data_IF_295747011992
#
_entry.id   IF_295747011992
#
_cell.length_a   1.000
_cell.length_b   1.000
_cell.length_c   1.000
_cell.angle_alpha   90.00
_cell.angle_beta   90.00
_cell.angle_gamma   90.00
#
_symmetry.space_group_name_H-M   'P 1'
#
loop_
_entity.id
_entity.type
_entity.pdbx_description
1 polymer ?
#
# COMPACT_ATOMS: atom_id res chain seq x y z
N UNK A 1 13.90 -2.07 -6.11
CA UNK A 1 13.35 -1.74 -4.91
C UNK A 1 12.10 -0.51 -4.98
N UNK A 2 11.12 -0.89 -4.74
CA UNK A 2 9.50 -0.32 -4.61
C UNK A 2 9.69 1.19 -3.68
N UNK A 3 10.53 0.92 -3.09
CA UNK A 3 10.71 1.79 -1.88
C UNK A 3 11.60 3.24 -2.43
N UNK A 4 12.65 2.76 -3.46
CA UNK A 4 13.04 4.11 -4.41
C UNK A 4 11.76 4.80 -4.95
N UNK A 5 10.94 3.48 -5.65
CA UNK A 5 10.00 4.62 -6.39
C UNK A 5 9.25 5.42 -5.87
N UNK A 6 8.48 5.02 -4.65
CA UNK A 6 7.77 5.87 -4.02
C UNK A 6 8.67 7.47 -3.58
N UNK A 7 9.63 7.26 -2.99
CA UNK A 7 10.38 8.60 -2.34
C UNK A 7 10.79 9.19 -3.83
N UNK A 8 11.45 8.59 -4.65
CA UNK A 8 10.91 9.44 -6.14
C UNK A 8 9.70 10.16 -6.71
N UNK A 9 8.88 9.69 -6.61
CA UNK A 9 7.19 10.38 -6.28
C UNK A 9 7.01 10.99 -5.59
N UNK A 10 7.86 10.85 -4.41
CA UNK A 10 7.15 11.79 -3.58
C UNK A 10 8.32 13.16 -3.59
N UNK A 11 9.74 12.91 -3.79
CA UNK A 11 10.61 13.84 -4.11
C UNK A 11 9.93 14.97 -5.54
N UNK A 12 9.33 14.31 -6.40
CA UNK A 12 8.87 15.32 -7.77
C UNK A 12 7.56 15.73 -7.18
N UNK A 13 7.19 15.65 -6.26
CA UNK A 13 5.24 16.06 -6.11
C UNK A 13 4.31 15.38 -6.93
N UNK A 14 4.57 14.03 -6.94
CA UNK A 14 3.73 13.21 -8.41
C UNK A 14 2.78 12.62 -6.98
N UNK A 15 3.61 12.53 -5.66
CA UNK A 15 2.15 11.70 -4.57
C UNK A 15 3.08 12.70 -3.48
N UNK A 16 2.06 12.42 -2.58
CA UNK A 16 2.29 13.00 -0.96
C UNK A 16 2.54 12.68 -0.26
N UNK A 17 3.74 12.71 0.52
CA UNK A 17 4.34 12.38 1.66
C UNK A 17 3.73 11.74 2.56
N UNK A 18 2.10 11.39 2.73
CA UNK A 18 1.75 10.99 4.01
C UNK A 18 1.08 9.24 3.75
N UNK A 19 1.27 9.14 5.03
CA UNK A 19 1.02 7.26 4.70
C UNK A 19 -0.24 6.89 3.59
N UNK A 20 -1.31 7.89 4.20
CA UNK A 20 -3.06 7.78 3.72
C UNK A 20 -2.76 7.86 1.94
N UNK A 21 -2.15 8.88 1.64
CA UNK A 21 -1.83 9.44 0.01
C UNK A 21 -1.00 8.01 -1.05
N UNK A 22 0.23 7.39 0.13
CA UNK A 22 0.65 6.05 -0.56
C UNK A 22 -0.14 4.84 -0.89
N UNK A 23 -0.59 4.66 0.93
CA UNK A 23 -1.67 3.54 0.24
C UNK A 23 -2.76 3.69 -0.45
N UNK A 24 -3.66 5.07 -0.92
CA UNK A 24 -4.82 4.59 -1.84
C UNK A 24 -4.02 4.77 -3.59
N UNK A 25 -2.89 5.54 -3.60
CA UNK A 25 -2.35 5.42 -4.28
C UNK A 25 -1.70 3.85 -5.02
N UNK A 26 -1.19 2.77 -4.12
CA UNK A 26 -0.75 2.18 -4.16
C UNK A 26 -2.16 0.77 -4.57
N UNK A 27 -3.39 1.52 -3.99
CA UNK A 27 -4.64 0.34 -4.41
C UNK A 27 -5.14 1.04 -5.48
N UNK A 28 -5.20 2.22 -6.05
CA UNK A 28 -5.99 2.78 -7.27
C UNK A 28 -5.32 2.85 -8.13
N UNK A 29 -4.08 3.14 -8.47
CA UNK A 29 -3.43 3.30 -9.42
C UNK A 29 -3.15 1.71 -10.34
N UNK A 30 -3.78 1.84 -11.61
CA UNK A 30 -3.00 0.92 -12.67
C UNK A 30 -1.81 1.12 -13.59
N UNK A 31 -0.85 -0.20 -13.40
CA UNK A 31 0.21 -0.46 -13.98
C UNK A 31 1.37 -0.61 -12.73
N UNK A 32 0.76 -0.68 -11.49
CA UNK A 32 1.99 -1.15 -10.74
C UNK A 32 1.65 -2.79 -10.78
N UNK A 33 2.56 -3.55 -10.11
CA UNK A 33 2.79 -4.62 -10.43
C UNK A 33 2.85 -5.09 -8.72
N UNK A 34 1.36 -6.02 -8.87
CA UNK A 34 1.14 -6.66 -7.46
C UNK A 34 2.47 -6.96 -6.86
N UNK A 35 3.08 -8.16 -7.31
CA UNK A 35 4.15 -8.39 -6.62
C UNK A 35 5.23 -7.14 -5.72
N UNK A 36 5.62 -6.09 -6.71
CA UNK A 36 6.15 -5.28 -6.23
C UNK A 36 5.15 -4.34 -4.68
N UNK A 37 4.30 -3.94 -4.71
CA UNK A 37 3.18 -3.87 -3.92
C UNK A 37 3.29 -4.60 -2.41
N UNK A 38 3.48 -5.97 -2.72
CA UNK A 38 3.62 -6.51 -1.87
C UNK A 38 4.97 -6.67 -1.11
N UNK A 39 5.92 -6.34 -2.48
CA UNK A 39 7.81 -6.57 -1.44
C UNK A 39 7.76 -4.98 -0.49
N UNK A 40 7.10 -3.74 -0.88
CA UNK A 40 6.99 -2.95 -0.09
C UNK A 40 6.12 -2.88 0.99
N UNK A 41 4.83 -3.49 1.48
CA UNK A 41 4.08 -3.59 2.21
C UNK A 41 4.28 -4.57 3.51
N UNK A 42 5.50 -5.59 2.64
CA UNK A 42 6.03 -6.61 3.23
C UNK A 42 7.33 -6.02 4.41
N UNK A 43 7.76 -4.86 3.96
CA UNK A 43 9.13 -4.20 4.35
C UNK A 43 9.08 -3.62 6.00
N UNK A 44 8.71 -4.72 6.66
CA UNK A 44 9.08 -4.45 7.95
C UNK A 44 9.98 -3.47 9.08
N UNK A 45 10.98 -3.67 8.12
CA UNK A 45 12.32 -2.61 8.57
C UNK A 45 11.90 -1.25 8.37
N UNK A 46 11.23 -0.91 7.39
CA UNK A 46 10.93 0.47 7.29
C UNK A 46 9.44 1.06 7.84
N UNK A 47 9.48 2.04 9.11
CA UNK A 47 8.42 2.46 9.78
C UNK A 47 7.59 3.22 8.79
N UNK A 48 7.63 4.10 8.07
CA UNK A 48 6.75 4.61 6.99
C UNK A 48 6.05 3.47 6.52
N UNK A 49 7.12 2.22 5.84
CA UNK A 49 6.19 1.05 4.94
C UNK A 49 5.25 0.43 5.84
N UNK A 50 5.71 0.36 7.05
CA UNK A 50 4.54 0.06 8.09
C UNK A 50 3.21 0.83 8.52
N UNK A 51 3.34 1.83 8.29
CA UNK A 51 2.07 2.73 8.17
C UNK A 51 1.84 3.13 7.14
N UNK A 52 2.00 3.11 6.21
CA UNK A 52 1.25 2.58 4.39
C UNK A 52 0.65 1.73 4.39
N UNK A 53 1.14 0.21 5.34
CA UNK A 53 0.40 -0.99 5.51
C UNK A 53 -0.69 -0.49 6.15
N UNK A 54 -0.62 -0.29 7.58
CA UNK A 54 -1.83 0.48 8.25
C UNK A 54 -3.08 1.03 7.59
N UNK A 55 -2.45 1.89 6.40
CA UNK A 55 -3.50 2.94 5.86
C UNK A 55 -3.93 2.63 5.06
N UNK A 56 -3.63 1.22 4.30
CA UNK A 56 -3.57 0.20 3.27
C UNK A 56 -4.83 -0.66 3.57
N UNK A 57 -4.46 -1.53 4.86
CA UNK A 57 -5.34 -2.32 5.16
C UNK A 57 -6.76 -1.69 5.65
N UNK A 58 -6.86 -0.65 6.40
CA UNK A 58 -8.16 0.46 6.73
C UNK A 58 -8.98 0.68 5.47
N UNK A 59 -8.33 0.80 4.31
CA UNK A 59 -9.64 1.00 2.87
C UNK A 59 -10.07 -0.13 2.28
N UNK A 60 -9.71 -1.04 2.97
CA UNK A 60 -10.74 -2.26 3.20
C UNK A 60 -11.49 -2.65 4.10
N UNK A 61 -12.46 -2.39 3.83
CA UNK A 61 -13.81 -2.56 4.72
C UNK A 61 -13.79 -3.96 4.52
N UNK A 62 -13.62 -5.27 6.11
CA UNK A 62 -13.74 -6.02 6.42
C UNK A 62 -14.11 -6.48 7.31
N UNK A 63 -15.49 -5.42 7.71
CA UNK A 63 -16.89 -5.87 8.96
C UNK A 63 -17.82 -6.35 8.49
N UNK A 64 -18.51 -7.12 9.25
CA UNK A 64 -18.93 -8.67 8.74
C UNK A 64 -18.53 -9.19 7.84
N UNK A 65 -17.36 -9.36 7.10
CA UNK A 65 -16.99 -9.96 5.93
C UNK A 65 -16.57 -11.50 6.24
N UNK A 66 -16.84 -12.74 5.82
CA UNK A 66 -16.51 -13.80 6.43
C UNK A 66 -14.84 -13.94 6.00
N UNK A 67 -13.89 -14.57 6.68
CA UNK A 67 -12.67 -14.53 6.97
C UNK A 67 -12.16 -15.16 5.62
N UNK A 68 -12.79 -16.43 4.59
CA UNK A 68 -12.13 -16.88 3.55
C UNK A 68 -12.64 -15.60 2.26
N UNK A 69 -13.77 -14.63 2.36
CA UNK A 69 -14.22 -13.61 1.71
C UNK A 69 -13.02 -12.58 1.74
N UNK A 70 -12.77 -12.11 2.93
CA UNK A 70 -11.68 -11.17 3.45
C UNK A 70 -10.26 -11.48 2.74
N UNK A 71 -9.80 -12.66 3.09
CA UNK A 71 -8.90 -13.45 2.11
C UNK A 71 -8.78 -13.08 0.65
N UNK A 72 -9.82 -13.56 -0.23
CA UNK A 72 -9.91 -13.60 -1.54
C UNK A 72 -10.12 -12.14 -2.22
N UNK A 73 -10.49 -11.19 -1.58
CA UNK A 73 -10.32 -9.94 -1.96
C UNK A 73 -9.44 -9.39 -1.38
N UNK A 74 -8.33 -9.97 -0.50
CA UNK A 74 -6.84 -9.20 -0.64
C UNK A 74 -5.50 -9.96 -1.58
N UNK A 75 -6.45 -10.86 -2.62
CA UNK A 75 -5.33 -11.51 -3.58
C UNK A 75 -5.21 -10.81 -4.83
#
# INVERSE_FOLDING_TARGET
KPERGIRYLIAHRFLEGNPEAVAHFLLLRKGLSRQMIGEYLGNLQDPFAMQVLHAFVNEFDFHDMPIDIALRKFQ
#
